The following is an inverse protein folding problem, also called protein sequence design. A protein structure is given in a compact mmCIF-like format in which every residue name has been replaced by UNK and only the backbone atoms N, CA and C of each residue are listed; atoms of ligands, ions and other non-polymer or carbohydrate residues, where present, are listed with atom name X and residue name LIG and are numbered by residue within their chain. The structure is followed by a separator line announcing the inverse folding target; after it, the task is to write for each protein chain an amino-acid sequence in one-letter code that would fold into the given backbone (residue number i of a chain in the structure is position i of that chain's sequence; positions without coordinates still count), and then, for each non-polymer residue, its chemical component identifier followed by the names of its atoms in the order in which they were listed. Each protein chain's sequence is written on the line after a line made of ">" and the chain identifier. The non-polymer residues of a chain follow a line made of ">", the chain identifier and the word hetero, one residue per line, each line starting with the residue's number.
data_IF_714185009729
#
_entry.id   IF_714185009729
#
_cell.length_a   1.000
_cell.length_b   1.000
_cell.length_c   1.000
_cell.angle_alpha   90.00
_cell.angle_beta   90.00
_cell.angle_gamma   90.00
#
_symmetry.space_group_name_H-M   'P 1'
#
loop_
_entity.id
_entity.type
_entity.pdbx_description
1 polymer ?
#
# COMPACT_ATOMS: atom_id res chain seq x y z
N UNK A 1 -0.25 -25.20 13.81
CA UNK A 1 0.15 -25.35 12.50
C UNK A 1 1.94 -25.53 12.74
N UNK A 2 2.56 -26.56 12.79
CA UNK A 2 4.01 -26.65 13.01
C UNK A 2 4.54 -25.97 12.01
N UNK A 3 5.77 -24.84 11.90
CA UNK A 3 6.36 -24.45 11.17
C UNK A 3 7.34 -25.14 11.09
N UNK A 4 7.30 -26.34 10.36
CA UNK A 4 8.31 -26.89 9.50
C UNK A 4 9.21 -27.57 10.71
N UNK A 5 8.62 -28.74 11.03
CA UNK A 5 9.02 -29.56 12.47
C UNK A 5 10.71 -29.97 12.45
N UNK A 6 10.96 -29.08 13.68
CA UNK A 6 10.95 -29.48 15.08
C UNK A 6 10.36 -28.65 16.23
N UNK A 7 9.94 -27.72 15.62
CA UNK A 7 10.21 -26.41 16.84
C UNK A 7 8.67 -26.07 17.16
N UNK A 8 8.08 -25.66 18.69
CA UNK A 8 6.61 -25.41 18.52
C UNK A 8 6.80 -23.77 18.69
N UNK A 9 5.72 -23.56 18.22
CA UNK A 9 5.43 -21.60 18.45
C UNK A 9 5.69 -21.24 19.94
N UNK A 10 5.29 -21.78 20.99
CA UNK A 10 5.79 -21.69 22.06
C UNK A 10 7.09 -22.00 22.40
N UNK A 11 8.26 -22.19 21.69
CA UNK A 11 9.75 -22.94 21.96
C UNK A 11 10.13 -21.72 20.87
N UNK A 12 9.35 -21.36 19.65
CA UNK A 12 10.15 -20.13 19.33
C UNK A 12 9.84 -18.42 19.87
N UNK A 13 8.71 -18.55 20.88
CA UNK A 13 8.32 -17.22 21.38
C UNK A 13 9.29 -17.09 22.05
N UNK A 14 9.62 -18.17 22.97
CA UNK A 14 10.59 -18.04 23.90
C UNK A 14 11.89 -17.79 23.30
N UNK A 15 12.51 -18.23 22.40
CA UNK A 15 13.72 -18.31 21.61
C UNK A 15 13.91 -16.84 21.26
N UNK A 16 13.18 -16.59 20.68
CA UNK A 16 13.25 -15.06 19.59
C UNK A 16 12.36 -13.93 21.12
N UNK A 17 11.76 -14.46 21.86
CA UNK A 17 11.51 -13.14 22.79
C UNK A 17 9.99 -12.32 22.48
N UNK A 18 9.24 -12.88 20.93
CA UNK A 18 8.22 -12.91 19.94
C UNK A 18 7.17 -13.32 20.97
N UNK A 19 6.03 -12.90 21.30
CA UNK A 19 4.64 -13.11 21.76
C UNK A 19 4.27 -14.44 20.62
N UNK A 20 3.45 -15.34 20.74
CA UNK A 20 2.97 -16.42 20.46
C UNK A 20 2.22 -16.09 19.23
N UNK A 21 1.01 -15.29 19.57
CA UNK A 21 0.26 -14.81 18.96
C UNK A 21 0.28 -13.73 17.82
N UNK A 22 1.93 -12.83 18.02
CA UNK A 22 2.41 -12.12 16.57
C UNK A 22 3.08 -13.34 15.81
N UNK A 23 3.89 -14.80 16.54
CA UNK A 23 4.41 -15.72 15.02
C UNK A 23 2.92 -16.00 14.48
N UNK A 24 1.80 -16.73 15.53
CA UNK A 24 0.87 -17.01 14.77
C UNK A 24 0.03 -15.67 13.67
N UNK A 25 0.17 -15.06 13.88
CA UNK A 25 -0.63 -13.84 12.94
C UNK A 25 0.28 -13.75 11.52
N UNK A 26 1.99 -13.60 11.91
CA UNK A 26 3.03 -13.66 10.69
C UNK A 26 2.43 -14.62 9.78
N UNK A 27 2.15 -16.07 10.16
CA UNK A 27 2.17 -17.31 9.91
C UNK A 27 1.37 -16.91 8.78
N UNK A 28 -0.22 -16.77 9.98
CA UNK A 28 -1.23 -16.63 8.69
C UNK A 28 -1.15 -15.47 7.53
N UNK A 29 -0.43 -14.05 7.95
CA UNK A 29 0.18 -12.97 6.71
C UNK A 29 0.59 -13.84 5.49
N UNK A 30 1.38 -15.16 5.89
CA UNK A 30 2.35 -15.26 4.78
C UNK A 30 1.71 -16.47 4.35
N UNK A 31 0.47 -17.07 4.54
CA UNK A 31 0.00 -18.11 4.13
C UNK A 31 -1.14 -17.75 3.25
N UNK A 32 -1.86 -16.37 3.56
CA UNK A 32 -2.41 -15.35 2.58
C UNK A 32 -1.85 -14.35 1.76
N UNK A 33 -0.87 -13.55 1.78
CA UNK A 33 -0.08 -13.04 1.20
C UNK A 33 0.99 -13.25 0.43
N UNK A 34 1.94 -14.58 1.02
CA UNK A 34 3.39 -15.28 1.04
C UNK A 34 4.16 -14.03 1.45
N UNK A 35 5.02 -13.63 0.26
CA UNK A 35 6.10 -12.68 0.72
C UNK A 35 5.93 -11.11 0.72
N UNK A 36 4.60 -11.06 0.63
CA UNK A 36 4.18 -9.87 0.55
C UNK A 36 3.09 -9.46 1.98
N UNK A 37 3.72 -10.55 3.00
CA UNK A 37 3.06 -10.59 4.47
C UNK A 37 3.91 -9.67 5.26
N UNK A 38 5.26 -9.37 4.84
CA UNK A 38 6.02 -8.50 5.40
C UNK A 38 6.50 -6.94 5.11
N UNK A 39 5.65 -5.84 5.25
CA UNK A 39 5.83 -5.10 4.54
C UNK A 39 6.65 -4.08 5.46
N UNK A 40 6.98 -4.37 6.71
CA UNK A 40 8.21 -3.44 7.46
C UNK A 40 7.12 -2.50 8.36
N UNK A 41 8.04 -1.60 8.89
CA UNK A 41 7.81 -0.65 9.85
C UNK A 41 6.98 0.50 9.40
N UNK A 42 6.90 0.41 7.49
CA UNK A 42 5.58 1.17 6.85
C UNK A 42 4.50 0.46 6.79
N UNK A 43 3.49 1.71 7.13
CA UNK A 43 2.19 1.64 6.25
C UNK A 43 1.92 0.23 4.91
N UNK A 44 0.91 -0.28 5.01
CA UNK A 44 0.79 -1.88 4.11
C UNK A 44 1.14 -1.84 2.97
N UNK A 45 2.47 -2.45 2.42
CA UNK A 45 2.75 -2.41 0.90
C UNK A 45 1.62 -2.16 -0.01
N UNK A 46 1.65 -0.52 -0.96
CA UNK A 46 1.07 -0.71 -1.97
C UNK A 46 0.80 -1.72 -2.72
N UNK A 47 -0.59 -2.38 -2.37
CA UNK A 47 -1.53 -3.10 -3.09
C UNK A 47 -1.36 -2.30 -4.55
N UNK A 48 -1.34 -2.63 -5.60
CA UNK A 48 -1.49 -2.07 -6.83
C UNK A 48 -2.94 -1.12 -7.20
N UNK A 49 -3.82 -1.47 -6.20
CA UNK A 49 -5.16 -0.50 -6.10
C UNK A 49 -4.69 0.65 -5.23
N UNK A 50 -3.90 0.77 -4.50
CA UNK A 50 -3.06 1.82 -3.88
C UNK A 50 -2.50 2.83 -4.84
N UNK A 51 -1.62 2.52 -5.36
CA UNK A 51 -1.01 3.39 -6.34
C UNK A 51 -2.00 3.66 -7.60
N UNK A 52 -3.24 2.92 -8.33
CA UNK A 52 -3.94 3.09 -8.73
C UNK A 52 -4.94 4.16 -8.31
N UNK A 53 -5.22 4.42 -7.61
CA UNK A 53 -6.18 5.32 -6.48
C UNK A 53 -5.21 6.64 -6.46
N UNK A 54 -3.99 6.38 -6.07
CA UNK A 54 -3.14 7.52 -5.90
C UNK A 54 -2.90 8.25 -7.65
N UNK A 55 -2.51 7.82 -8.53
CA UNK A 55 -2.67 8.29 -9.75
C UNK A 55 -3.77 8.47 -10.32
N UNK A 56 -5.34 7.81 -9.52
CA UNK A 56 -6.23 8.71 -10.92
C UNK A 56 -6.50 9.87 -10.08
N UNK A 57 -6.58 9.81 -9.01
CA UNK A 57 -6.60 11.33 -8.23
C UNK A 57 -5.85 12.36 -8.66
N UNK A 58 -4.22 12.16 -9.01
CA UNK A 58 -3.32 12.87 -9.69
C UNK A 58 -3.83 13.33 -11.22
N UNK A 59 -4.35 12.60 -11.61
CA UNK A 59 -4.89 12.98 -13.42
C UNK A 59 -6.09 13.53 -12.87
N UNK A 60 -6.86 13.05 -12.40
CA UNK A 60 -7.77 14.17 -12.12
C UNK A 60 -7.86 15.72 -11.72
N UNK A 61 -6.83 15.82 -10.63
CA UNK A 61 -6.53 17.22 -10.45
C UNK A 61 -5.53 18.08 -11.39
N UNK A 62 -4.82 17.38 -12.49
CA UNK A 62 -4.13 17.54 -13.26
C UNK A 62 -4.97 18.23 -14.91
N UNK A 63 -6.19 17.42 -14.77
CA UNK A 63 -7.52 17.06 -16.04
C UNK A 63 -8.19 18.73 -15.35
N UNK A 64 -8.10 19.12 -14.20
CA UNK A 64 -8.92 20.24 -14.00
C UNK A 64 -7.63 21.63 -13.59
N UNK A 65 -6.77 21.32 -13.71
CA UNK A 65 -5.56 22.54 -13.40
C UNK A 65 -6.04 22.84 -15.63
N UNK A 66 -5.38 21.66 -16.18
CA UNK A 66 -5.30 21.84 -17.33
C UNK A 66 -6.68 22.21 -17.87
N UNK A 67 -8.40 22.62 -17.87
CA UNK A 67 -9.18 22.94 -18.24
C UNK A 67 -9.37 24.34 -17.62
N UNK A 68 -9.31 24.75 -16.16
CA UNK A 68 -8.93 26.02 -15.75
C UNK A 68 -7.92 26.89 -16.84
N UNK A 69 -6.69 26.04 -17.19
CA UNK A 69 -5.86 27.21 -17.98
C UNK A 69 -6.09 26.81 -19.72
N UNK A 70 -7.30 26.19 -19.99
CA UNK A 70 -7.31 26.38 -21.01
C UNK A 70 -8.47 27.20 -21.59
N UNK A 71 -9.50 27.44 -20.23
CA UNK A 71 -10.57 28.71 -20.51
C UNK A 71 -9.89 29.96 -20.01
N UNK A 72 -8.91 30.00 -19.31
CA UNK A 72 -8.24 31.02 -18.82
C UNK A 72 -7.47 31.82 -20.35
N UNK A 73 -6.96 30.54 -21.62
CA UNK A 73 -6.25 30.81 -22.58
C UNK A 73 -7.10 31.37 -23.78
N UNK A 74 -8.67 30.99 -23.49
CA UNK A 74 -9.81 30.96 -24.34
C UNK A 74 -10.02 32.78 -23.93
N UNK A 75 -10.27 33.26 -22.87
CA UNK A 75 -10.75 34.33 -22.83
C UNK A 75 -9.70 35.50 -22.85
N UNK A 76 -8.80 35.37 -22.57
CA UNK A 76 -7.65 35.81 -23.21
C UNK A 76 -7.52 36.27 -24.79
N UNK A 77 -7.56 35.18 -25.57
CA UNK A 77 -7.98 34.93 -27.30
C UNK A 77 -8.84 35.96 -27.60
N UNK A 78 -9.99 35.73 -26.55
CA UNK A 78 -11.44 36.30 -27.16
C UNK A 78 -11.08 38.11 -26.89
N UNK A 79 -10.36 38.51 -25.83
CA UNK A 79 -10.01 39.70 -25.82
C UNK A 79 -9.18 40.61 -26.51
N UNK A 80 -8.58 39.91 -26.95
CA UNK A 80 -7.21 40.71 -28.32
C UNK A 80 -7.94 40.95 -29.35
N UNK A 81 -9.02 40.36 -29.64
CA UNK A 81 -9.43 40.49 -31.22
C UNK A 81 -10.96 41.67 -31.31
#
# INVERSE_FOLDING_TARGET
>A
MVLSGEMTVKGLSEELGIKDSTLRRWAREYEEMGDGAFPGNGSPKINKDYEIVKLKKKVEELERENEILKNFRAFLSQDHA
#
